data_IF_686567262201
#
_entry.id   IF_686567262201
#
_cell.length_a   1.000
_cell.length_b   1.000
_cell.length_c   1.000
_cell.angle_alpha   90.00
_cell.angle_beta   90.00
_cell.angle_gamma   90.00
#
_symmetry.space_group_name_H-M   'P 1'
#
loop_
_entity.id
_entity.type
_entity.pdbx_description
1 polymer ?
#
# COMPACT_ATOMS: atom_id res chain seq x y z
N UNK A 1 -25.47 -11.50 -39.58
CA UNK A 1 -25.84 -11.45 -38.13
C UNK A 1 -25.54 -12.25 -36.99
N UNK A 2 -24.83 -13.14 -37.25
CA UNK A 2 -24.02 -14.42 -36.30
C UNK A 2 -23.01 -13.96 -35.88
N UNK A 3 -22.33 -13.53 -36.65
CA UNK A 3 -20.65 -12.41 -36.18
C UNK A 3 -20.90 -11.97 -35.07
N UNK A 4 -21.77 -10.68 -35.46
CA UNK A 4 -21.56 -9.49 -34.80
C UNK A 4 -21.97 -9.72 -33.16
N UNK A 5 -22.81 -11.26 -32.78
CA UNK A 5 -23.12 -11.55 -31.28
C UNK A 5 -22.23 -11.92 -30.58
N UNK A 6 -21.34 -12.67 -31.70
CA UNK A 6 -20.04 -13.30 -30.99
C UNK A 6 -18.89 -12.51 -30.43
N UNK A 7 -18.69 -11.04 -31.50
CA UNK A 7 -17.70 -10.22 -31.10
C UNK A 7 -17.85 -9.05 -29.57
N UNK A 8 -19.25 -9.22 -29.73
CA UNK A 8 -19.59 -8.22 -28.38
C UNK A 8 -19.87 -9.34 -27.31
N UNK A 9 -19.87 -10.82 -27.12
CA UNK A 9 -19.62 -11.21 -25.79
C UNK A 9 -18.13 -11.35 -25.65
N UNK A 10 -16.94 -11.74 -26.73
CA UNK A 10 -15.60 -11.36 -26.27
C UNK A 10 -15.28 -10.30 -25.59
N UNK A 11 -15.82 -9.15 -25.93
CA UNK A 11 -15.69 -7.56 -26.15
C UNK A 11 -15.70 -7.15 -24.12
N UNK A 12 -17.11 -7.81 -23.84
CA UNK A 12 -17.88 -8.36 -22.63
C UNK A 12 -16.92 -8.58 -21.24
N UNK A 13 -16.69 -9.92 -21.84
CA UNK A 13 -15.86 -10.66 -21.27
C UNK A 13 -14.33 -10.31 -20.58
N UNK A 14 -13.76 -9.72 -21.60
CA UNK A 14 -12.87 -8.95 -21.37
C UNK A 14 -12.87 -7.72 -20.53
N UNK A 15 -13.77 -7.12 -21.00
CA UNK A 15 -13.72 -6.15 -19.94
C UNK A 15 -14.11 -6.58 -18.05
N UNK A 16 -14.95 -7.49 -18.02
CA UNK A 16 -15.19 -7.85 -16.81
C UNK A 16 -14.14 -8.73 -15.88
N UNK A 17 -13.04 -9.05 -16.63
CA UNK A 17 -11.83 -9.83 -16.32
C UNK A 17 -11.19 -8.87 -15.60
N UNK A 18 -11.17 -7.65 -16.59
CA UNK A 18 -10.09 -6.49 -15.90
C UNK A 18 -10.45 -5.81 -15.36
N UNK A 19 -11.81 -5.60 -15.08
CA UNK A 19 -12.62 -4.61 -13.98
C UNK A 19 -12.14 -5.64 -12.26
N UNK A 20 -12.35 -6.87 -12.57
CA UNK A 20 -12.14 -7.81 -11.77
C UNK A 20 -10.56 -8.00 -10.85
N UNK A 21 -9.61 -7.94 -12.00
CA UNK A 21 -8.14 -7.49 -11.83
C UNK A 21 -8.03 -6.28 -11.14
N UNK A 22 -8.73 -4.76 -11.89
CA UNK A 22 -8.49 -3.86 -10.75
C UNK A 22 -8.67 -4.37 -9.30
N UNK A 23 -9.59 -4.44 -9.27
CA UNK A 23 -10.62 -4.71 -8.09
C UNK A 23 -9.65 -5.39 -6.87
N UNK A 24 -8.99 -6.41 -7.50
CA UNK A 24 -8.04 -7.34 -6.66
C UNK A 24 -6.85 -7.12 -6.41
N UNK A 25 -6.35 -6.29 -7.33
CA UNK A 25 -5.21 -5.01 -6.98
C UNK A 25 -5.11 -4.09 -6.26
N UNK A 26 -6.18 -3.68 -5.77
CA UNK A 26 -6.84 -2.55 -4.94
C UNK A 26 -6.98 -3.30 -3.74
N UNK A 27 -7.29 -3.87 -3.81
CA UNK A 27 -7.74 -5.20 -2.49
C UNK A 27 -6.23 -5.42 -1.85
N UNK A 28 -5.41 -6.08 -2.52
CA UNK A 28 -3.54 -6.39 -2.35
C UNK A 28 -3.17 -5.10 -1.63
N UNK A 29 -3.46 -3.68 -2.54
CA UNK A 29 -2.52 -2.64 -2.12
C UNK A 29 -3.00 -2.05 -0.64
N UNK A 30 -4.44 -1.98 -0.54
CA UNK A 30 -4.70 -1.62 0.80
C UNK A 30 -4.59 -2.87 2.08
N UNK A 31 -4.12 -3.76 1.82
CA UNK A 31 -3.62 -4.90 2.71
C UNK A 31 -2.08 -4.74 2.77
N UNK A 32 -1.63 -4.44 1.63
CA UNK A 32 0.14 -3.93 1.74
C UNK A 32 0.08 -3.06 2.39
N UNK A 33 -0.49 -1.62 2.43
CA UNK A 33 -0.63 -0.61 3.14
C UNK A 33 -0.90 -0.65 4.84
N UNK A 34 -1.57 -1.35 5.20
CA UNK A 34 -1.87 -2.13 6.28
C UNK A 34 -0.41 -2.91 7.10
N UNK A 35 0.21 -3.78 6.08
CA UNK A 35 1.37 -4.17 6.65
C UNK A 35 2.40 -3.31 6.97
N UNK A 36 2.65 -2.12 6.18
CA UNK A 36 3.32 -1.17 6.30
C UNK A 36 3.07 -0.63 7.63
N UNK A 37 1.92 -0.17 7.90
CA UNK A 37 1.52 0.59 9.15
C UNK A 37 1.79 -0.55 10.39
N UNK A 38 1.52 -1.32 10.28
CA UNK A 38 1.89 -2.50 11.46
C UNK A 38 3.12 -2.68 12.05
N UNK A 39 4.05 -2.81 10.71
CA UNK A 39 5.22 -2.86 11.02
C UNK A 39 5.95 -1.89 11.43
N UNK A 40 5.68 -0.23 10.82
CA UNK A 40 5.77 0.83 11.46
C UNK A 40 5.73 0.60 12.63
N UNK A 41 4.54 0.67 13.37
CA UNK A 41 4.34 1.19 14.75
C UNK A 41 4.98 -0.71 15.64
N UNK A 42 4.81 -1.55 15.29
CA UNK A 42 6.02 -2.56 15.64
C UNK A 42 6.83 -1.76 15.85
N UNK A 43 7.76 -1.39 15.12
CA UNK A 43 8.92 -0.71 15.52
C UNK A 43 9.11 0.27 16.11
N UNK A 44 8.21 1.06 15.97
CA UNK A 44 7.96 2.37 17.09
C UNK A 44 7.91 2.11 18.63
N UNK A 45 7.00 0.78 19.16
CA UNK A 45 7.11 0.33 19.88
C UNK A 45 8.40 -0.07 20.81
N UNK A 46 8.85 -1.21 19.84
CA UNK A 46 10.21 -1.29 20.23
C UNK A 46 11.38 -0.51 20.60
N UNK A 47 10.86 1.15 19.67
CA UNK A 47 11.85 2.02 19.94
C UNK A 47 11.46 2.67 21.20
N UNK A 48 10.32 2.86 21.35
CA UNK A 48 10.04 3.70 22.70
C UNK A 48 10.32 2.62 24.30
N UNK A 49 10.00 1.46 23.84
CA UNK A 49 10.54 0.93 25.43
C UNK A 49 11.62 0.79 25.72
N UNK A 50 13.14 1.33 24.64
CA UNK A 50 13.93 1.03 24.48
C UNK A 50 14.85 2.52 25.31
N UNK A 51 13.86 3.28 24.92
CA UNK A 51 13.98 4.86 25.15
C UNK A 51 13.84 5.04 26.84
N UNK A 52 13.09 4.90 27.05
CA UNK A 52 12.13 4.74 28.31
C UNK A 52 13.26 3.95 29.14
N UNK A 53 13.74 2.96 28.97
CA UNK A 53 15.01 2.28 29.60
C UNK A 53 16.56 3.02 29.97
N UNK A 54 16.82 3.55 28.67
CA UNK A 54 18.08 4.23 28.27
C UNK A 54 18.53 5.37 28.82
N UNK A 55 18.91 5.34 29.73
CA UNK A 55 19.40 7.15 30.61
C UNK A 55 20.47 7.84 29.16
N UNK A 56 21.63 6.90 28.48
CA UNK A 56 22.96 7.09 28.08
C UNK A 56 21.92 8.70 26.67
N UNK A 57 22.16 9.42 27.06
CA UNK A 57 22.13 10.70 25.80
C UNK A 57 22.63 10.05 24.16
N UNK A 58 23.58 9.57 24.11
CA UNK A 58 24.31 9.32 22.52
C UNK A 58 23.08 8.14 22.07
N UNK A 59 22.62 7.07 22.80
CA UNK A 59 22.03 5.98 22.50
C UNK A 59 20.10 6.54 22.12
N UNK A 60 20.05 7.62 23.62
CA UNK A 60 19.00 7.94 22.91
C UNK A 60 18.56 8.99 21.59
N UNK A 61 19.87 9.81 21.39
CA UNK A 61 20.06 10.69 20.02
C UNK A 61 19.97 9.22 18.51
N UNK A 62 20.61 8.21 18.67
CA UNK A 62 20.37 7.29 17.73
C UNK A 62 18.97 6.49 17.86
N UNK A 63 18.42 6.50 18.61
CA UNK A 63 16.67 5.85 19.49
C UNK A 63 16.43 7.31 18.16
N UNK A 64 16.14 7.96 18.31
CA UNK A 64 15.25 9.62 17.55
C UNK A 64 15.57 9.78 16.22
N UNK A 65 17.12 9.35 15.55
CA UNK A 65 17.61 9.13 14.35
C UNK A 65 17.22 8.15 13.68
N UNK A 66 16.74 6.82 14.08
CA UNK A 66 15.88 5.90 13.89
C UNK A 66 14.35 5.89 13.82
N UNK A 67 13.80 6.51 14.99
CA UNK A 67 12.58 7.17 14.62
C UNK A 67 12.28 7.25 13.18
N UNK A 68 13.09 8.62 13.11
CA UNK A 68 12.91 9.87 11.57
C UNK A 68 13.20 8.80 10.51
N UNK A 69 14.04 7.74 10.44
CA UNK A 69 14.49 6.96 9.38
C UNK A 69 13.42 6.59 8.78
N UNK A 70 12.84 5.67 10.14
CA UNK A 70 11.39 4.43 10.09
C UNK A 70 10.50 5.48 9.57
N UNK A 71 10.11 6.95 10.17
CA UNK A 71 8.99 7.43 9.47
C UNK A 71 8.97 7.83 8.28
N UNK A 72 10.20 8.08 7.86
CA UNK A 72 10.37 8.39 6.49
C UNK A 72 10.34 7.06 5.20
N UNK A 73 10.76 6.10 5.99
CA UNK A 73 10.45 4.98 4.80
C UNK A 73 9.13 4.19 4.74
N UNK A 74 8.44 4.29 6.06
CA UNK A 74 6.98 4.06 5.84
C UNK A 74 6.33 5.35 4.79
N UNK A 75 6.63 6.56 5.08
CA UNK A 75 5.88 7.58 4.59
C UNK A 75 6.38 7.47 3.06
N UNK A 76 7.48 6.78 2.58
CA UNK A 76 7.95 6.54 1.12
C UNK A 76 6.72 5.30 0.51
N UNK A 77 6.99 4.53 1.13
CA UNK A 77 5.93 2.83 0.61
C UNK A 77 4.69 3.75 0.90
N UNK A 78 4.00 4.05 1.55
CA UNK A 78 2.64 4.35 2.00
C UNK A 78 2.33 5.55 0.50
N UNK A 79 3.16 6.07 0.59
CA UNK A 79 2.75 7.20 -1.00
C UNK A 79 2.92 6.50 -2.01
N UNK A 80 3.80 5.54 -2.40
CA UNK A 80 3.95 4.57 -4.15
C UNK A 80 2.57 3.87 -3.34
N UNK A 81 2.10 3.29 -2.66
CA UNK A 81 1.01 2.40 -3.14
C UNK A 81 -0.58 3.03 -2.79
N UNK A 82 -0.31 4.33 -2.35
CA UNK A 82 -1.75 5.76 -2.41
C UNK A 82 -1.79 5.85 -4.03
N UNK A 83 -0.21 6.23 -4.95
CA UNK A 83 0.13 6.49 -6.17
C UNK A 83 -0.92 5.54 -7.38
N UNK A 84 -0.23 4.56 -6.77
CA UNK A 84 -0.97 3.45 -7.66
C UNK A 84 -2.14 3.17 -7.02
N UNK A 85 -3.07 2.69 -5.91
CA UNK A 85 -4.29 2.74 -5.90
C UNK A 85 -5.12 3.91 -7.04
N UNK A 86 -4.54 5.23 -6.92
CA UNK A 86 -5.56 6.25 -7.59
C UNK A 86 -5.54 6.13 -9.04
N UNK A 87 -4.28 5.53 -8.99
CA UNK A 87 -4.49 5.42 -10.65
C UNK A 87 -5.49 4.10 -11.10
N UNK A 88 -5.14 2.88 -9.62
CA UNK A 88 -6.12 1.97 -10.32
C UNK A 88 -7.70 2.60 -10.49
N UNK A 89 -8.01 3.07 -9.71
CA UNK A 89 -9.31 4.44 -9.20
C UNK A 89 -9.79 5.32 -10.00
N UNK A 90 -8.73 5.66 -10.91
CA UNK A 90 -8.93 6.41 -12.20
C UNK A 90 -9.31 5.32 -13.54
N UNK A 91 -8.54 3.97 -13.50
CA UNK A 91 -8.99 3.25 -14.39
C UNK A 91 -9.86 2.74 -14.41
N UNK A 92 -10.44 2.32 -13.37
CA UNK A 92 -11.45 1.43 -12.81
C UNK A 92 -13.02 2.38 -13.65
N UNK A 93 -12.94 3.19 -13.39
CA UNK A 93 -13.79 4.36 -13.88
C UNK A 93 -14.41 4.59 -15.27
N UNK A 94 -13.23 3.59 -16.22
CA UNK A 94 -13.50 3.65 -17.74
C UNK A 94 -14.19 2.39 -18.11
N UNK A 95 -14.98 1.41 -17.03
CA UNK A 95 -15.49 0.22 -16.59
C UNK A 95 -17.25 0.98 -16.45
#
# INVERSE_FOLDING_TARGET
>A
MRFFLLLSIIILSSCENKKETIVNRQQTIKEEMEEVKTFYYKKLDSLESVKETDTNSAKRQKIAEEFVSTDGKKSVALIKLQKEYDSLEVELKKY
#
